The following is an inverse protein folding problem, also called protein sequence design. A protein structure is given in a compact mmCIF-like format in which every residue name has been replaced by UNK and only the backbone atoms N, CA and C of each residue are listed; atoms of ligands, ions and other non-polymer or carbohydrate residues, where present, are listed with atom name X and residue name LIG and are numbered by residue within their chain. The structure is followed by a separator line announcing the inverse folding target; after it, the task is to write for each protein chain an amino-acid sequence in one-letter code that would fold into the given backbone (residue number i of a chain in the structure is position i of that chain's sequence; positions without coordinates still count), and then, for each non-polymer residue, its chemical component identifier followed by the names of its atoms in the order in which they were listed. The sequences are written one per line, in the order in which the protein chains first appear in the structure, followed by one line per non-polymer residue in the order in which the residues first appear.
data_IF_849953834351
#
_entry.id   IF_849953834351
#
_cell.length_a   1.000
_cell.length_b   1.000
_cell.length_c   1.000
_cell.angle_alpha   90.00
_cell.angle_beta   90.00
_cell.angle_gamma   90.00
#
_symmetry.space_group_name_H-M   'P 1'
#
loop_
_entity.id
_entity.type
_entity.pdbx_description
1 polymer ?
#
# COMPACT_ATOMS: atom_id res chain seq x y z
N UNK A 1 7.99 -8.38 -8.31
CA UNK A 1 7.25 -7.71 -7.33
C UNK A 1 8.63 -6.84 -7.18
N UNK A 2 8.68 -5.50 -6.46
CA UNK A 2 9.33 -4.50 -5.69
C UNK A 2 9.88 -5.46 -3.93
N UNK A 3 10.65 -4.93 -3.50
CA UNK A 3 10.73 -5.78 -2.04
C UNK A 3 9.59 -5.06 -1.56
N UNK A 4 9.20 -6.69 -0.65
CA UNK A 4 7.34 -6.70 0.20
C UNK A 4 7.49 -5.85 0.68
N UNK A 5 8.13 -5.23 2.07
CA UNK A 5 8.20 -4.11 2.73
C UNK A 5 7.91 -2.73 1.88
N UNK A 6 8.48 -2.04 1.20
CA UNK A 6 7.95 -1.26 -0.20
C UNK A 6 6.79 -1.33 -1.16
N UNK A 7 6.44 -2.38 -1.36
CA UNK A 7 5.05 -2.64 -1.73
C UNK A 7 3.48 -2.22 -0.72
N UNK A 8 2.42 -1.43 -1.65
CA UNK A 8 1.39 -0.90 -0.67
C UNK A 8 0.92 -2.55 -0.33
N UNK A 9 0.30 -2.42 1.19
CA UNK A 9 -0.01 -3.61 2.38
C UNK A 9 -0.99 -2.84 3.24
N UNK A 10 -1.55 -1.95 3.39
CA UNK A 10 -2.40 -1.03 4.56
C UNK A 10 -2.80 0.23 4.11
N UNK A 11 -4.34 0.59 3.82
CA UNK A 11 -4.59 2.06 3.75
C UNK A 11 -4.28 2.90 4.96
N UNK A 12 -4.93 2.16 5.91
CA UNK A 12 -4.26 3.09 7.15
C UNK A 12 -2.97 3.73 6.93
N UNK A 13 -2.03 2.54 7.01
CA UNK A 13 -0.84 3.16 7.46
C UNK A 13 0.03 4.17 6.18
N UNK A 14 -0.10 3.68 5.07
CA UNK A 14 0.08 4.60 3.75
C UNK A 14 -0.75 6.40 3.64
N UNK A 15 -1.66 6.19 4.31
CA UNK A 15 -2.87 7.17 5.07
C UNK A 15 -1.81 7.95 6.11
N UNK A 16 -1.18 7.59 7.23
CA UNK A 16 -0.62 8.36 7.86
C UNK A 16 0.74 8.66 7.59
N UNK A 17 1.51 8.14 6.91
CA UNK A 17 2.59 8.09 6.40
C UNK A 17 2.61 9.52 5.66
N UNK A 18 1.70 9.69 4.59
CA UNK A 18 1.30 10.39 3.50
C UNK A 18 0.99 12.04 4.02
N UNK A 19 0.36 11.54 5.52
CA UNK A 19 -0.42 12.84 6.48
C UNK A 19 0.90 13.43 6.87
N UNK A 20 2.03 13.08 6.43
CA UNK A 20 3.22 13.74 7.27
C UNK A 20 3.59 13.48 8.71
N UNK A 21 2.55 12.52 9.10
CA UNK A 21 3.30 11.98 10.70
C UNK A 21 3.91 11.15 10.67
N UNK A 22 5.55 11.59 10.37
CA UNK A 22 6.52 10.72 10.98
C UNK A 22 7.71 10.63 9.51
N UNK A 23 7.07 11.11 8.02
CA UNK A 23 7.68 11.16 6.80
C UNK A 23 7.33 12.76 6.33
N UNK A 24 8.17 13.41 5.97
CA UNK A 24 8.08 14.55 5.44
C UNK A 24 8.51 14.98 3.41
N UNK A 25 8.61 13.60 3.10
CA UNK A 25 8.70 13.45 1.73
C UNK A 25 8.08 12.25 1.41
N UNK A 26 7.38 11.73 1.69
CA UNK A 26 6.18 10.99 0.90
C UNK A 26 4.97 12.21 1.09
N UNK A 27 4.81 12.35 -0.33
CA UNK A 27 3.50 13.11 -0.43
C UNK A 27 2.59 12.38 -1.42
N UNK A 28 1.43 12.01 -1.16
CA UNK A 28 0.98 10.85 -2.30
C UNK A 28 -0.62 11.45 -1.96
N UNK A 29 -1.40 11.61 -3.41
CA UNK A 29 -2.60 11.86 -3.96
C UNK A 29 -3.69 10.49 -4.33
N UNK A 30 -4.76 10.65 -3.62
CA UNK A 30 -5.66 9.81 -4.16
C UNK A 30 -5.94 9.61 -5.72
N UNK A 31 -5.94 8.30 -6.23
CA UNK A 31 -6.51 7.80 -7.84
C UNK A 31 -7.69 7.73 -8.12
N UNK A 32 -8.54 7.85 -8.79
CA UNK A 32 -9.72 8.13 -8.76
C UNK A 32 -11.27 6.67 -8.51
N UNK A 33 -9.76 5.35 -8.76
CA UNK A 33 -10.64 3.99 -8.46
C UNK A 33 -10.79 3.93 -6.92
N UNK A 34 -10.10 4.75 -6.06
CA UNK A 34 -10.61 4.78 -4.70
C UNK A 34 -12.35 4.50 -4.60
N UNK A 35 -12.56 5.57 -5.05
CA UNK A 35 -14.08 6.05 -4.98
C UNK A 35 -15.25 4.88 -5.91
N UNK A 36 -14.52 4.31 -7.00
CA UNK A 36 -15.68 3.32 -7.49
C UNK A 36 -14.92 1.59 -8.01
N UNK A 37 -13.83 1.41 -7.80
CA UNK A 37 -13.20 0.50 -8.25
C UNK A 37 -12.44 -0.42 -7.13
N UNK A 38 -13.27 -1.28 -5.98
CA UNK A 38 -12.72 -1.70 -4.78
C UNK A 38 -11.50 -2.69 -5.66
N UNK A 39 -11.94 -3.25 -6.21
CA UNK A 39 -10.96 -4.49 -6.84
C UNK A 39 -9.17 -4.38 -6.70
N UNK A 40 -8.92 -2.89 -7.18
CA UNK A 40 -7.46 -3.04 -7.14
C UNK A 40 -6.89 -3.43 -5.87
N UNK A 41 -7.60 -3.33 -4.69
CA UNK A 41 -7.08 -3.49 -3.26
C UNK A 41 -6.94 -5.33 -3.39
N UNK A 42 -7.66 -5.73 -3.98
CA UNK A 42 -7.57 -7.28 -3.65
C UNK A 42 -6.69 -7.81 -4.74
N UNK A 43 -5.90 -9.09 -4.34
CA UNK A 43 -5.04 -9.80 -5.07
C UNK A 43 -5.60 -11.59 -5.76
N UNK A 44 -6.79 -10.42 -6.48
CA UNK A 44 -7.48 -11.78 -7.13
C UNK A 44 -6.50 -12.50 -7.91
N UNK A 45 -5.48 -12.85 -8.55
CA UNK A 45 -4.80 -13.10 -9.52
C UNK A 45 -3.65 -14.18 -8.37
N UNK A 46 -3.73 -14.12 -7.06
CA UNK A 46 -3.03 -14.75 -6.27
C UNK A 46 -1.04 -14.26 -6.43
N UNK A 47 -0.92 -13.26 -6.97
CA UNK A 47 0.68 -12.81 -7.20
C UNK A 47 1.18 -13.21 -5.90
N UNK A 48 2.60 -13.29 -6.18
CA UNK A 48 3.14 -13.44 -5.13
C UNK A 48 3.88 -12.36 -4.56
N UNK A 49 3.24 -11.30 -3.75
CA UNK A 49 4.17 -10.21 -2.79
C UNK A 49 4.54 -10.55 -1.88
N UNK A 50 5.55 -11.43 -2.04
CA UNK A 50 6.52 -11.54 -1.12
C UNK A 50 6.33 -11.56 0.42
N UNK A 51 7.13 -11.44 1.10
CA UNK A 51 6.77 -11.57 2.90
C UNK A 51 7.62 -10.20 3.69
N UNK A 52 7.25 -9.50 4.25
CA UNK A 52 7.60 -8.32 5.10
C UNK A 52 8.52 -8.87 5.69
N UNK A 53 9.89 -7.35 6.35
CA UNK A 53 10.57 -8.52 6.86
C UNK A 53 10.49 -8.25 8.34
N UNK A 54 9.19 -8.13 8.57
CA UNK A 54 7.99 -8.79 10.24
C UNK A 54 7.43 -10.11 10.01
N UNK A 55 8.09 -10.27 9.08
CA UNK A 55 6.91 -12.24 8.98
C UNK A 55 5.72 -11.78 7.98
N UNK A 56 5.18 -10.65 8.20
CA UNK A 56 4.02 -11.03 7.47
C UNK A 56 3.55 -10.52 6.00
N UNK A 57 2.82 -11.76 5.42
CA UNK A 57 2.11 -11.86 4.25
C UNK A 57 1.41 -10.55 3.49
#
# INVERSE_FOLDING_TARGET
FDHADRLFNSIRDTWISAAGKGNTSDVKELIPEFFYMPEFLENTFNLDLGEKQSGEK
#
